data_IF_299710045105
#
_entry.id   IF_299710045105
#
_cell.length_a   1.000
_cell.length_b   1.000
_cell.length_c   1.000
_cell.angle_alpha   90.00
_cell.angle_beta   90.00
_cell.angle_gamma   90.00
#
_symmetry.space_group_name_H-M   'P 1'
#
loop_
_entity.id
_entity.type
_entity.pdbx_description
1 polymer ?
#
# COMPACT_ATOMS: atom_id res chain seq x y z
N UNK A 1 -23.97 -69.20 24.87
CA UNK A 1 -24.83 -68.76 24.05
C UNK A 1 -25.88 -67.70 24.53
N UNK A 2 -26.15 -66.48 23.30
CA UNK A 2 -26.18 -65.02 23.84
C UNK A 2 -26.73 -64.93 22.48
N UNK A 3 -28.11 -65.04 22.22
CA UNK A 3 -29.01 -64.15 21.00
C UNK A 3 -28.95 -62.31 21.21
N UNK A 4 -28.54 -61.89 20.34
CA UNK A 4 -28.61 -60.03 19.82
C UNK A 4 -29.84 -60.61 19.39
N UNK A 5 -30.72 -59.67 19.49
CA UNK A 5 -32.19 -59.40 18.50
C UNK A 5 -31.31 -57.50 18.13
N UNK A 6 -31.46 -57.80 17.12
CA UNK A 6 -31.48 -56.73 16.18
C UNK A 6 -33.18 -56.05 15.64
N UNK A 7 -33.27 -54.84 16.62
CA UNK A 7 -34.51 -54.14 15.78
C UNK A 7 -34.02 -53.17 14.40
N UNK A 8 -34.92 -52.97 13.27
CA UNK A 8 -34.11 -52.41 12.66
C UNK A 8 -35.18 -50.90 12.80
N UNK A 9 -34.72 -49.86 12.15
CA UNK A 9 -35.27 -48.11 12.94
C UNK A 9 -35.54 -47.81 11.61
N UNK A 10 -36.41 -47.79 11.12
CA UNK A 10 -37.21 -47.25 10.37
C UNK A 10 -37.27 -45.38 9.90
N UNK A 11 -36.36 -44.98 9.58
CA UNK A 11 -36.63 -43.64 9.31
C UNK A 11 -37.30 -42.97 7.93
N UNK A 12 -38.10 -42.16 8.63
CA UNK A 12 -39.50 -41.80 7.34
C UNK A 12 -38.47 -40.12 7.04
N UNK A 13 -38.40 -39.61 6.17
CA UNK A 13 -37.94 -38.67 5.49
C UNK A 13 -38.80 -38.13 4.67
N UNK A 14 -39.73 -36.93 5.54
CA UNK A 14 -40.62 -36.21 5.33
C UNK A 14 -39.69 -34.79 4.56
N UNK A 15 -39.68 -35.04 2.92
CA UNK A 15 -39.40 -33.48 2.19
C UNK A 15 -40.31 -32.44 2.08
N UNK A 16 -40.06 -31.54 2.66
CA UNK A 16 -40.67 -30.34 2.89
C UNK A 16 -40.07 -29.35 1.89
N UNK A 17 -40.62 -29.27 0.56
CA UNK A 17 -39.67 -28.46 -0.73
C UNK A 17 -40.64 -27.22 -0.32
N UNK A 18 -40.27 -26.15 0.25
CA UNK A 18 -40.88 -24.62 0.55
C UNK A 18 -39.97 -23.85 -0.37
N UNK A 19 -40.52 -23.79 -1.79
CA UNK A 19 -39.92 -22.80 -2.26
C UNK A 19 -40.41 -21.29 -2.45
N UNK A 20 -39.04 -20.78 -1.82
CA UNK A 20 -38.86 -19.55 -1.45
C UNK A 20 -38.21 -18.87 -2.54
N UNK A 21 -39.22 -18.16 -3.58
CA UNK A 21 -38.60 -17.66 -4.94
C UNK A 21 -38.03 -16.29 -4.68
N UNK A 22 -36.92 -16.33 -3.69
CA UNK A 22 -36.61 -15.28 -4.01
C UNK A 22 -36.63 -14.19 -5.53
N UNK A 23 -37.42 -13.08 -5.18
CA UNK A 23 -37.42 -11.75 -6.50
C UNK A 23 -36.09 -11.40 -6.89
N UNK A 24 -35.46 -11.89 -7.75
CA UNK A 24 -34.20 -11.12 -8.23
C UNK A 24 -33.52 -9.80 -8.82
N UNK A 25 -35.11 -8.72 -8.54
CA UNK A 25 -34.67 -7.30 -8.26
C UNK A 25 -34.08 -7.35 -7.30
N UNK A 26 -34.80 -7.75 -6.41
CA UNK A 26 -34.41 -6.88 -4.89
C UNK A 26 -32.78 -7.12 -4.17
N UNK A 27 -32.32 -8.31 -4.61
CA UNK A 27 -31.04 -8.44 -4.42
C UNK A 27 -29.58 -7.52 -5.28
N UNK A 28 -30.50 -7.22 -6.42
CA UNK A 28 -29.54 -6.19 -7.39
C UNK A 28 -29.91 -4.55 -7.06
N UNK A 29 -30.53 -4.02 -6.38
CA UNK A 29 -30.86 -2.86 -5.64
C UNK A 29 -29.71 -2.66 -4.60
N UNK A 30 -29.58 -3.88 -3.84
CA UNK A 30 -29.49 -3.83 -2.50
C UNK A 30 -27.51 -3.50 -2.98
N UNK A 31 -27.09 -4.24 -3.67
CA UNK A 31 -25.72 -4.66 -4.13
C UNK A 31 -25.58 -3.34 -4.62
N UNK A 32 -26.27 -2.40 -5.90
CA UNK A 32 -25.59 -1.48 -6.15
C UNK A 32 -25.36 -0.34 -5.08
N UNK A 33 -26.47 0.18 -3.72
CA UNK A 33 -26.20 0.99 -3.15
C UNK A 33 -24.96 0.43 -2.23
N UNK A 34 -24.76 -0.80 -1.99
CA UNK A 34 -23.52 -1.03 -1.28
C UNK A 34 -22.16 -0.87 -1.73
N UNK A 35 -22.18 -1.28 -3.17
CA UNK A 35 -21.15 -0.70 -3.91
C UNK A 35 -20.77 0.83 -3.91
N UNK A 36 -21.46 1.91 -3.90
CA UNK A 36 -21.29 2.84 -3.76
C UNK A 36 -21.00 3.25 -2.71
N UNK A 37 -21.60 3.02 -1.54
CA UNK A 37 -20.74 3.30 -0.12
C UNK A 37 -19.26 2.42 0.00
N UNK A 38 -18.96 1.25 -0.60
CA UNK A 38 -17.71 1.18 -0.48
C UNK A 38 -16.79 1.64 -1.43
N UNK A 39 -17.11 2.60 -2.83
CA UNK A 39 -16.65 3.01 -3.27
C UNK A 39 -15.90 4.78 -2.58
N UNK A 40 -17.06 5.23 -1.60
CA UNK A 40 -16.96 6.17 -1.02
C UNK A 40 -15.70 6.03 0.28
N UNK A 41 -15.94 4.61 0.56
CA UNK A 41 -15.07 3.26 1.71
C UNK A 41 -13.75 3.95 0.98
N UNK A 42 -13.40 3.28 0.05
CA UNK A 42 -11.85 3.29 -0.70
C UNK A 42 -11.41 4.67 -1.05
N UNK A 43 -12.38 5.34 -1.32
CA UNK A 43 -11.55 6.84 -1.59
C UNK A 43 -11.07 7.43 -0.40
N UNK A 44 -12.11 7.34 0.65
CA UNK A 44 -11.35 7.77 2.18
C UNK A 44 -9.99 6.80 2.52
N UNK A 45 -9.89 5.44 2.33
CA UNK A 45 -8.95 4.83 2.95
C UNK A 45 -7.49 4.69 2.05
N UNK A 46 -8.05 4.97 1.22
CA UNK A 46 -6.58 4.37 -0.07
C UNK A 46 -5.71 5.69 -0.32
N UNK A 47 -6.54 6.76 0.03
CA UNK A 47 -5.46 8.39 -0.37
C UNK A 47 -4.09 8.16 0.81
N UNK A 48 -3.09 8.29 0.51
CA UNK A 48 -2.26 8.42 1.58
C UNK A 48 -0.89 7.94 1.25
N UNK A 49 0.42 7.57 2.21
CA UNK A 49 1.84 7.45 1.62
C UNK A 49 1.95 5.99 2.77
N UNK A 50 2.59 4.97 2.18
CA UNK A 50 2.45 3.71 2.64
C UNK A 50 4.10 3.07 2.39
N UNK A 51 4.70 2.54 3.20
CA UNK A 51 5.88 1.96 2.98
C UNK A 51 5.87 0.64 3.88
N UNK A 52 7.04 -0.76 3.13
CA UNK A 52 6.93 -1.79 3.70
C UNK A 52 7.93 -2.01 4.76
N UNK A 53 8.71 -0.43 5.41
CA UNK A 53 9.90 -1.04 5.98
C UNK A 53 10.18 -1.94 6.77
N UNK A 54 8.60 -1.77 7.64
CA UNK A 54 8.40 -2.73 8.38
C UNK A 54 8.62 -4.19 8.14
N UNK A 55 8.53 -4.26 7.33
CA UNK A 55 8.38 -5.81 6.67
C UNK A 55 9.78 -6.20 5.89
N UNK A 56 10.34 -4.74 5.86
CA UNK A 56 11.99 -5.09 5.17
C UNK A 56 12.85 -5.88 6.92
N UNK A 57 12.39 -4.81 8.26
CA UNK A 57 12.83 -5.09 8.94
C UNK A 57 12.62 -6.37 9.76
N UNK A 58 11.37 -7.06 9.69
CA UNK A 58 11.14 -8.18 10.04
C UNK A 58 11.69 -9.07 9.50
N UNK A 59 12.32 -9.55 8.26
CA UNK A 59 12.47 -9.79 7.38
C UNK A 59 14.43 -10.18 7.55
N UNK A 60 14.57 -8.83 8.15
CA UNK A 60 16.28 -8.49 7.92
C UNK A 60 16.74 -9.08 9.42
N UNK A 61 15.50 -9.93 10.42
CA UNK A 61 15.72 -10.64 11.08
C UNK A 61 16.09 -9.47 12.73
N UNK A 62 14.90 -7.82 12.51
CA UNK A 62 15.69 -7.30 13.68
C UNK A 62 17.33 -6.82 13.68
N UNK A 63 18.06 -7.03 13.51
CA UNK A 63 19.14 -7.68 13.64
C UNK A 63 19.76 -9.10 14.37
N UNK A 64 18.93 -9.89 13.80
CA UNK A 64 19.28 -11.28 13.66
C UNK A 64 19.42 -12.01 12.80
N UNK A 65 20.16 -13.35 12.65
CA UNK A 65 19.45 -13.87 11.10
C UNK A 65 18.93 -13.69 10.38
N UNK A 66 18.77 -13.21 8.76
CA UNK A 66 17.73 -12.90 7.95
C UNK A 66 16.94 -14.23 7.93
N UNK A 67 15.27 -14.06 7.89
CA UNK A 67 14.26 -15.07 7.55
C UNK A 67 14.04 -15.41 6.42
N UNK A 68 15.13 -14.73 5.58
CA UNK A 68 14.91 -15.34 3.96
C UNK A 68 16.23 -14.79 3.31
N UNK A 69 16.37 -15.92 1.94
CA UNK A 69 17.88 -15.56 1.33
C UNK A 69 17.63 -14.16 0.14
N UNK A 70 16.07 -13.73 -0.25
CA UNK A 70 15.56 -12.86 -0.77
C UNK A 70 15.26 -11.44 -0.17
N UNK A 71 15.70 -10.74 0.43
CA UNK A 71 15.24 -9.81 0.94
C UNK A 71 14.83 -9.13 0.22
N UNK A 72 13.19 -8.28 0.72
CA UNK A 72 11.78 -7.79 -0.54
C UNK A 72 12.90 -6.67 -0.77
N UNK A 73 12.35 -5.73 -1.60
CA UNK A 73 12.62 -4.25 -1.88
C UNK A 73 12.14 -3.12 -1.11
N UNK A 74 12.76 -2.50 -0.20
CA UNK A 74 11.91 -1.79 0.11
C UNK A 74 11.02 -0.29 -0.90
N UNK A 75 9.82 -0.42 -0.64
CA UNK A 75 8.97 0.39 -1.72
C UNK A 75 7.87 1.42 -0.76
N UNK A 76 8.40 2.82 -1.55
CA UNK A 76 7.41 3.72 -0.45
C UNK A 76 6.50 4.36 -1.57
N UNK A 77 5.23 3.86 -1.17
CA UNK A 77 4.17 4.58 -2.26
C UNK A 77 3.09 5.55 -1.96
N UNK A 78 2.73 6.26 -2.66
CA UNK A 78 2.33 7.53 -2.78
C UNK A 78 1.02 7.82 -3.48
N UNK A 79 -0.51 7.93 -2.72
CA UNK A 79 -1.47 7.64 -3.92
C UNK A 79 -2.49 9.17 -2.59
N UNK A 80 -2.90 9.37 -4.35
CA UNK A 80 -3.49 10.65 -4.24
C UNK A 80 -4.93 10.84 -5.28
N UNK A 81 -5.58 11.54 -4.47
CA UNK A 81 -6.81 12.04 -5.60
C UNK A 81 -6.85 13.35 -6.52
N UNK A 82 -6.76 12.62 -7.73
CA UNK A 82 -6.74 13.82 -8.46
C UNK A 82 -8.10 14.58 -8.72
N UNK A 83 -8.38 15.58 -8.43
CA UNK A 83 -9.53 16.17 -8.50
C UNK A 83 -9.87 16.71 -10.28
N UNK A 84 -10.72 16.77 -10.58
CA UNK A 84 -10.88 17.60 -11.84
C UNK A 84 -10.17 16.74 -12.96
N UNK A 85 -9.85 15.39 -12.99
CA UNK A 85 -9.31 14.87 -13.71
C UNK A 85 -9.93 14.49 -14.76
N UNK A 86 -9.67 14.61 -15.92
CA UNK A 86 -10.18 14.58 -17.63
C UNK A 86 -10.57 13.33 -17.61
N UNK A 87 -10.26 11.98 -16.83
CA UNK A 87 -10.41 10.27 -17.31
C UNK A 87 -11.25 10.16 -16.41
N UNK A 88 -12.31 10.78 -15.22
CA UNK A 88 -12.93 10.48 -14.52
C UNK A 88 -13.01 11.09 -13.52
N UNK A 89 -14.48 10.70 -12.47
CA UNK A 89 -14.76 11.55 -11.32
C UNK A 89 -13.80 11.24 -10.30
N UNK A 90 -13.64 9.55 -9.63
CA UNK A 90 -12.55 9.02 -9.04
C UNK A 90 -11.54 8.91 -9.75
N UNK A 91 -10.38 9.34 -9.29
CA UNK A 91 -8.91 9.21 -9.96
C UNK A 91 -8.20 9.03 -8.68
N UNK A 92 -7.55 8.27 -8.55
CA UNK A 92 -6.31 8.07 -7.74
C UNK A 92 -4.90 7.93 -8.47
N UNK A 93 -3.55 9.03 -8.55
CA UNK A 93 -2.70 8.87 -8.91
C UNK A 93 -1.60 7.81 -8.00
N UNK A 94 -0.69 7.51 -8.37
CA UNK A 94 0.13 6.31 -7.71
C UNK A 94 1.95 6.72 -8.35
N UNK A 95 2.58 7.03 -6.88
CA UNK A 95 3.88 7.14 -7.31
C UNK A 95 4.78 5.98 -6.26
N UNK A 96 5.56 5.06 -6.52
CA UNK A 96 6.19 4.33 -6.13
C UNK A 96 7.68 4.46 -6.22
N UNK A 97 8.61 4.75 -5.33
CA UNK A 97 10.08 4.99 -5.40
C UNK A 97 10.49 3.74 -4.69
N UNK A 98 11.92 3.57 -4.56
CA UNK A 98 12.58 2.50 -3.74
C UNK A 98 13.55 3.26 -2.98
N UNK A 99 13.55 2.33 -2.15
CA UNK A 99 14.00 3.04 -0.65
C UNK A 99 14.31 4.06 -0.06
N UNK A 100 12.48 4.47 0.13
CA UNK A 100 12.36 5.94 -0.07
C UNK A 100 13.23 7.24 -0.76
N UNK A 101 13.69 6.91 -2.12
CA UNK A 101 14.37 7.94 -2.48
C UNK A 101 13.62 8.50 -3.85
N UNK A 102 12.87 9.65 -4.08
CA UNK A 102 12.18 10.47 -4.92
C UNK A 102 13.20 10.08 -6.39
N UNK A 103 14.92 10.13 -6.81
CA UNK A 103 15.09 9.31 -7.76
C UNK A 103 14.91 8.23 -8.02
N UNK A 104 14.90 7.09 -7.53
CA UNK A 104 14.82 6.03 -7.63
C UNK A 104 13.23 5.45 -7.83
N UNK A 105 12.41 6.17 -9.32
CA UNK A 105 11.41 5.98 -9.26
C UNK A 105 11.37 4.20 -9.95
N UNK A 106 10.37 3.21 -9.04
CA UNK A 106 9.66 2.05 -9.43
C UNK A 106 8.76 1.89 -10.14
N UNK A 107 7.63 2.81 -9.75
CA UNK A 107 6.51 2.64 -10.60
C UNK A 107 5.42 3.62 -10.49
N UNK A 108 5.01 4.54 -12.02
CA UNK A 108 4.11 5.65 -11.29
C UNK A 108 2.78 4.85 -12.25
N UNK A 109 1.75 4.87 -11.72
CA UNK A 109 0.35 4.58 -12.42
C UNK A 109 -0.90 5.45 -12.06
N UNK A 110 -2.00 5.61 -12.81
CA UNK A 110 -3.61 6.17 -12.50
C UNK A 110 -4.49 5.41 -12.46
N UNK A 111 -4.91 5.14 -11.58
CA UNK A 111 -6.51 4.35 -11.50
C UNK A 111 -7.88 5.17 -11.15
N UNK A 112 -8.32 4.88 -12.41
CA UNK A 112 -9.76 5.60 -12.70
C UNK A 112 -10.91 4.49 -12.22
N UNK A 113 -11.46 5.08 -10.95
CA UNK A 113 -12.31 4.01 -10.22
C UNK A 113 -13.76 4.03 -10.63
N UNK A 114 -14.60 3.00 -10.55
CA UNK A 114 -15.84 2.87 -11.12
C UNK A 114 -16.89 1.85 -10.09
N UNK A 115 -18.00 2.34 -10.16
CA UNK A 115 -18.84 1.02 -9.52
C UNK A 115 -18.85 -0.31 -10.89
N UNK A 116 -18.51 -1.35 -11.04
CA UNK A 116 -19.54 -2.53 -12.01
C UNK A 116 -20.13 -3.22 -11.18
N UNK A 117 -21.42 -2.79 -11.45
CA UNK A 117 -22.37 -4.04 -11.07
C UNK A 117 -22.95 -5.20 -11.46
N UNK A 118 -21.91 -5.47 -12.49
CA UNK A 118 -22.01 -6.77 -13.18
C UNK A 118 -21.15 -7.85 -12.52
N UNK A 119 -19.74 -7.41 -12.44
CA UNK A 119 -19.05 -7.94 -11.59
C UNK A 119 -19.42 -8.06 -9.98
N UNK A 120 -20.35 -6.95 -9.43
CA UNK A 120 -20.26 -7.26 -7.93
C UNK A 120 -19.13 -6.23 -7.40
N UNK A 121 -18.42 -5.32 -7.95
CA UNK A 121 -17.04 -5.10 -7.63
C UNK A 121 -16.65 -3.59 -7.51
N UNK A 122 -16.12 -2.89 -7.60
CA UNK A 122 -15.15 -1.91 -7.93
C UNK A 122 -13.97 -2.45 -8.79
N UNK A 123 -14.40 -1.35 -10.45
CA UNK A 123 -13.63 -1.40 -11.31
C UNK A 123 -12.47 -0.28 -11.08
N UNK A 124 -10.92 -0.76 -11.31
CA UNK A 124 -9.82 0.27 -11.61
C UNK A 124 -9.45 -0.17 -12.64
N UNK A 125 -9.60 0.89 -13.77
CA UNK A 125 -8.82 0.77 -15.13
C UNK A 125 -7.13 1.73 -14.94
N UNK A 126 -6.46 1.22 -15.25
CA UNK A 126 -5.00 1.53 -14.89
C UNK A 126 -4.45 1.84 -16.10
N UNK A 127 -4.09 2.86 -15.92
CA UNK A 127 -3.58 4.67 -16.71
C UNK A 127 -1.52 3.83 -16.74
N UNK A 128 -0.72 4.35 -17.43
CA UNK A 128 0.70 4.72 -17.14
C UNK A 128 0.61 5.58 -18.81
N UNK A 129 1.88 6.46 -17.86
CA UNK A 129 2.50 7.83 -18.91
C UNK A 129 2.91 6.45 -19.82
N UNK A 130 2.58 7.22 -21.31
CA UNK A 130 3.46 6.78 -22.43
C UNK A 130 4.70 7.43 -22.00
N UNK A 131 5.52 6.07 -22.46
CA UNK A 131 6.71 6.60 -22.60
C UNK A 131 7.26 6.84 -23.73
N UNK A 132 7.81 8.01 -24.06
CA UNK A 132 8.15 8.61 -25.20
C UNK A 132 8.76 7.76 -25.67
N UNK A 133 8.45 8.06 -27.61
CA UNK A 133 9.28 6.29 -28.25
C UNK A 133 10.85 6.76 -28.14
N UNK A 134 11.60 6.19 -27.82
CA UNK A 134 13.13 5.49 -27.97
C UNK A 134 13.52 6.16 -29.40
N UNK A 135 13.44 7.61 -29.41
CA UNK A 135 14.36 8.71 -30.36
C UNK A 135 14.60 10.10 -30.19
N UNK A 136 15.63 10.21 -29.18
CA UNK A 136 15.92 11.83 -29.11
C UNK A 136 16.31 12.07 -30.17
N UNK A 137 15.89 12.60 -31.40
CA UNK A 137 16.32 13.71 -31.94
C UNK A 137 16.34 14.94 -31.75
N UNK A 138 17.82 15.40 -31.46
CA UNK A 138 18.35 16.65 -30.94
C UNK A 138 17.88 17.61 -31.70
N UNK A 139 16.79 18.04 -31.53
CA UNK A 139 16.06 19.24 -32.18
C UNK A 139 14.31 19.20 -31.75
N UNK A 140 14.06 19.52 -30.81
CA UNK A 140 13.13 19.85 -30.29
C UNK A 140 12.92 20.07 -28.50
N UNK A 141 12.25 21.90 -28.61
CA UNK A 141 12.34 22.91 -27.57
C UNK A 141 11.46 21.52 -26.76
N UNK A 142 11.65 21.70 -24.79
CA UNK A 142 10.83 21.17 -24.30
C UNK A 142 9.74 21.55 -24.52
N UNK A 143 8.93 20.21 -24.80
CA UNK A 143 7.09 20.63 -24.10
C UNK A 143 6.65 20.51 -22.85
N UNK A 144 6.47 21.54 -22.36
CA UNK A 144 5.94 21.29 -21.09
C UNK A 144 4.58 20.63 -20.81
N UNK A 145 4.45 19.71 -21.45
CA UNK A 145 3.21 18.95 -21.28
C UNK A 145 3.05 17.47 -20.35
N UNK A 146 1.99 17.97 -19.27
CA UNK A 146 2.21 16.55 -18.64
C UNK A 146 2.12 15.51 -19.48
N UNK A 147 2.27 14.28 -19.04
CA UNK A 147 2.58 12.93 -19.49
C UNK A 147 1.26 12.44 -19.83
N UNK A 148 0.99 12.19 -21.74
CA UNK A 148 0.05 11.74 -21.92
C UNK A 148 -0.08 10.27 -21.20
N UNK A 149 -1.16 10.23 -21.10
CA UNK A 149 -1.83 8.73 -20.19
C UNK A 149 -2.38 8.14 -21.04
N UNK A 150 -1.96 6.85 -21.12
CA UNK A 150 -2.71 5.76 -22.10
C UNK A 150 -3.20 4.38 -20.82
N UNK A 151 -4.60 4.20 -21.21
CA UNK A 151 -4.82 2.71 -20.56
C UNK A 151 -4.16 1.58 -20.84
N UNK A 152 -3.56 0.56 -19.78
CA UNK A 152 -2.74 -0.53 -20.09
C UNK A 152 -3.42 -1.39 -21.11
N UNK A 153 -5.16 -1.79 -21.38
CA UNK A 153 -5.74 -1.98 -22.21
C UNK A 153 -6.05 -3.31 -21.46
N UNK A 154 -6.93 -3.60 -22.42
CA UNK A 154 -7.78 -5.09 -22.32
C UNK A 154 -7.15 -6.52 -20.96
N UNK A 155 -7.84 -6.41 -19.91
CA UNK A 155 -7.44 -7.71 -19.15
C UNK A 155 -6.46 -6.89 -17.77
N UNK A 156 -5.98 -5.62 -18.03
CA UNK A 156 -5.41 -4.98 -16.95
C UNK A 156 -6.33 -3.97 -15.39
N UNK A 157 -7.80 -4.13 -15.94
CA UNK A 157 -8.45 -3.83 -15.14
C UNK A 157 -8.31 -4.69 -13.67
N UNK A 158 -8.05 -3.67 -12.25
CA UNK A 158 -8.63 -4.44 -11.21
C UNK A 158 -10.02 -4.52 -11.26
N UNK A 159 -10.12 -5.79 -10.20
CA UNK A 159 -11.65 -5.93 -9.63
C UNK A 159 -11.46 -5.82 -8.34
N UNK A 160 -11.92 -4.93 -7.44
CA UNK A 160 -11.84 -5.04 -5.73
C UNK A 160 -13.24 -5.72 -5.43
N UNK A 161 -13.30 -6.52 -4.23
CA UNK A 161 -14.63 -6.50 -3.65
C UNK A 161 -14.27 -6.28 -2.29
N UNK A 162 -14.87 -6.10 -1.32
CA UNK A 162 -15.03 -5.21 0.02
C UNK A 162 -15.35 -6.93 0.87
N UNK A 163 -14.64 -7.56 0.95
CA UNK A 163 -14.54 -8.48 2.02
C UNK A 163 -13.51 -8.85 3.60
N UNK A 164 -14.57 -9.37 4.80
CA UNK A 164 -13.51 -9.74 5.78
C UNK A 164 -13.14 -8.10 6.32
N UNK A 165 -13.91 -6.67 6.00
CA UNK A 165 -13.47 -5.38 6.38
C UNK A 165 -12.27 -4.90 5.74
N UNK A 166 -12.20 -5.34 4.53
CA UNK A 166 -10.88 -4.60 3.50
C UNK A 166 -11.38 -4.80 1.95
N UNK A 167 -11.03 -4.25 1.47
CA UNK A 167 -10.69 -4.44 -0.34
C UNK A 167 -10.11 -5.50 -0.56
N UNK A 168 -10.52 -6.47 -1.51
CA UNK A 168 -9.49 -7.86 -1.91
C UNK A 168 -9.80 -7.57 -3.29
N UNK A 169 -8.78 -7.83 -4.27
CA UNK A 169 -9.13 -8.49 -5.64
C UNK A 169 -7.69 -7.94 -6.30
N UNK A 170 -7.92 -7.78 -7.85
CA UNK A 170 -6.84 -7.76 -8.47
C UNK A 170 -7.04 -8.29 -10.10
N UNK A 171 -6.33 -8.53 -10.79
CA UNK A 171 -6.68 -8.80 -12.29
C UNK A 171 -6.37 -10.30 -12.31
N UNK A 172 -7.61 -11.30 -13.34
CA UNK A 172 -7.17 -12.29 -13.68
C UNK A 172 -5.96 -13.12 -14.08
N UNK A 173 -5.30 -14.34 -13.38
CA UNK A 173 -4.02 -14.88 -14.15
C UNK A 173 -3.83 -14.75 -15.53
N UNK A 174 -2.65 -13.98 -16.06
CA UNK A 174 -2.11 -13.71 -17.61
C UNK A 174 -3.29 -12.97 -18.20
N UNK A 175 -4.15 -12.28 -17.36
CA UNK A 175 -5.22 -11.59 -18.12
C UNK A 175 -4.40 -10.17 -18.60
N UNK A 176 -3.90 -9.13 -18.14
CA UNK A 176 -2.94 -8.38 -18.80
C UNK A 176 -1.91 -8.42 -19.27
N UNK A 177 -1.58 -8.37 -20.43
CA UNK A 177 -0.42 -8.80 -21.64
C UNK A 177 0.13 -6.98 -21.85
N UNK A 178 0.00 -6.32 -21.09
CA UNK A 178 0.79 -4.79 -21.18
C UNK A 178 2.18 -5.13 -20.79
N UNK A 179 3.47 -4.53 -21.84
CA UNK A 179 4.72 -4.70 -21.38
C UNK A 179 5.28 -4.15 -20.43
N UNK A 180 6.09 -5.17 -19.57
CA UNK A 180 6.48 -4.63 -18.39
C UNK A 180 5.54 -4.82 -17.56
N UNK A 181 4.18 -5.18 -17.78
CA UNK A 181 2.95 -5.67 -16.45
C UNK A 181 3.20 -6.77 -16.04
N UNK A 182 2.98 -7.43 -14.77
CA UNK A 182 3.26 -8.56 -14.07
C UNK A 182 2.01 -9.00 -14.45
N UNK A 183 2.22 -10.91 -14.42
CA UNK A 183 1.12 -11.40 -15.38
C UNK A 183 -0.06 -11.64 -14.20
N UNK A 184 0.25 -11.26 -13.03
CA UNK A 184 -0.91 -11.50 -11.75
C UNK A 184 -0.65 -10.21 -11.16
N UNK A 185 -1.80 -9.57 -10.58
CA UNK A 185 -1.45 -8.47 -9.68
C UNK A 185 -2.53 -8.52 -8.63
N UNK A 186 -2.18 -8.47 -7.62
CA UNK A 186 -2.81 -8.91 -6.46
C UNK A 186 -3.10 -7.90 -5.48
N UNK A 187 -4.35 -6.94 -5.03
CA UNK A 187 -4.13 -5.54 -4.29
C UNK A 187 -4.96 -5.97 -2.91
N UNK A 188 -4.59 -5.32 -2.07
CA UNK A 188 -5.50 -5.54 -0.45
C UNK A 188 -5.38 -3.69 -0.01
N UNK A 189 -6.43 -3.49 0.02
CA UNK A 189 -6.26 -2.26 0.75
C UNK A 189 -7.11 -2.04 1.94
N UNK A 190 -7.00 -2.07 2.87
CA UNK A 190 -7.43 -1.55 4.78
C UNK A 190 -7.46 0.06 4.97
N UNK A 191 -7.90 0.20 6.40
CA UNK A 191 -8.04 1.35 6.59
C UNK A 191 -6.59 1.76 6.69
N UNK A 192 -5.18 1.11 7.14
CA UNK A 192 -4.09 1.71 7.38
C UNK A 192 -2.88 0.99 7.00
N UNK A 193 -3.46 0.08 5.62
CA UNK A 193 -2.59 -0.51 4.81
C UNK A 193 -3.14 -0.80 3.64
N UNK A 194 -1.82 -1.03 2.70
CA UNK A 194 -1.76 -1.35 1.11
C UNK A 194 -1.12 -2.27 1.04
N UNK A 195 -1.69 -3.72 0.62
CA UNK A 195 -0.48 -4.61 0.32
C UNK A 195 -0.89 -5.21 -1.19
N UNK A 196 0.11 -5.03 -1.96
CA UNK A 196 0.16 -5.81 -3.38
C UNK A 196 1.09 -7.02 -3.51
N UNK A 197 0.90 -7.75 -4.69
CA UNK A 197 1.70 -8.79 -5.15
C UNK A 197 1.65 -8.96 -6.86
N UNK A 198 2.95 -8.81 -7.60
CA UNK A 198 3.03 -8.96 -8.61
C UNK A 198 3.59 -10.64 -9.37
N UNK A 199 3.32 -11.31 -8.99
CA UNK A 199 3.95 -12.42 -9.01
C UNK A 199 2.88 -13.70 -8.36
N UNK A 200 2.30 -15.04 -9.38
CA UNK A 200 1.44 -15.93 -8.17
C UNK A 200 2.53 -16.27 -7.44
N UNK A 201 2.13 -17.04 -6.25
CA UNK A 201 2.90 -17.59 -5.17
C UNK A 201 4.05 -16.61 -4.95
N UNK A 202 4.64 -15.53 -5.00
CA UNK A 202 5.49 -14.66 -4.53
C UNK A 202 4.60 -13.74 -3.31
N UNK A 203 5.25 -13.95 -1.92
CA UNK A 203 4.93 -12.82 -0.94
C UNK A 203 4.17 -11.18 -1.22
N UNK A 204 3.53 -10.82 -0.70
CA UNK A 204 2.93 -9.62 -0.57
C UNK A 204 4.17 -8.30 -0.40
N UNK A 205 3.64 -7.24 -0.92
CA UNK A 205 4.46 -6.19 -0.09
C UNK A 205 3.55 -5.59 0.37
N UNK A 206 3.79 -5.40 2.17
CA UNK A 206 2.88 -4.93 2.96
C UNK A 206 3.02 -4.03 3.31
N UNK A 207 2.99 -2.90 3.20
CA UNK A 207 2.82 -1.59 3.12
C UNK A 207 1.78 -1.52 4.11
N UNK A 208 2.53 -0.70 5.29
CA UNK A 208 2.07 -0.03 6.24
C UNK A 208 1.87 1.65 5.88
N UNK A 209 0.44 2.46 6.16
CA UNK A 209 0.41 3.46 6.37
C UNK A 209 1.12 4.37 6.76
N UNK A 210 2.15 5.66 6.55
CA UNK A 210 2.89 6.35 6.81
C UNK A 210 2.60 7.33 7.57
N UNK A 211 2.75 8.00 8.64
CA UNK A 211 2.61 8.76 9.27
C UNK A 211 3.28 10.10 9.40
N UNK A 212 3.33 11.26 8.60
CA UNK A 212 4.09 12.60 8.38
C UNK A 212 4.15 13.22 9.46
N UNK A 213 5.91 13.56 10.38
CA UNK A 213 6.15 14.78 11.50
C UNK A 213 6.89 15.75 10.67
N UNK A 214 7.00 17.03 10.95
CA UNK A 214 7.40 17.88 10.84
C UNK A 214 8.53 18.12 12.36
N UNK A 215 9.79 17.95 12.00
CA UNK A 215 10.61 17.87 13.60
C UNK A 215 11.37 19.01 13.27
N UNK A 216 11.60 20.05 14.12
CA UNK A 216 12.56 21.10 14.73
C UNK A 216 13.95 20.46 15.47
N UNK A 217 14.98 20.61 14.55
CA UNK A 217 16.44 20.40 14.95
C UNK A 217 17.01 21.74 15.52
N UNK A 218 17.34 21.24 16.68
CA UNK A 218 17.68 22.10 17.78
C UNK A 218 19.45 21.27 18.44
N UNK A 219 20.48 22.79 17.98
CA UNK A 219 21.79 21.99 18.95
C UNK A 219 21.83 22.81 20.53
N UNK A 220 22.16 21.88 21.21
CA UNK A 220 22.55 22.71 23.01
C UNK A 220 23.98 22.72 23.03
N UNK A 221 24.23 24.32 22.84
CA UNK A 221 25.55 23.91 23.64
C UNK A 221 25.89 23.74 24.58
N UNK A 222 26.54 22.92 24.98
CA UNK A 222 27.46 22.53 26.03
C UNK A 222 26.42 21.76 27.28
N UNK A 223 25.37 21.30 26.77
CA UNK A 223 24.06 20.94 27.86
C UNK A 223 23.10 21.48 28.87
N UNK A 224 23.54 22.91 28.04
CA UNK A 224 22.24 24.05 28.74
C UNK A 224 21.31 24.63 28.03
N UNK A 225 20.25 23.96 28.32
CA UNK A 225 18.86 24.23 28.16
C UNK A 225 18.44 25.64 27.56
N UNK A 226 19.79 26.90 27.75
CA UNK A 226 19.33 28.28 27.80
C UNK A 226 19.50 28.53 26.57
N UNK A 227 20.16 28.06 25.33
CA UNK A 227 21.13 28.31 24.70
C UNK A 227 21.10 27.19 23.26
N UNK A 228 19.76 27.25 23.59
CA UNK A 228 19.40 26.39 22.05
C UNK A 228 19.76 27.22 20.55
N UNK A 229 19.81 26.48 19.53
CA UNK A 229 20.23 27.38 18.49
C UNK A 229 19.48 26.21 17.36
N UNK A 230 18.46 26.79 16.93
CA UNK A 230 17.68 25.99 15.71
C UNK A 230 18.81 25.90 14.44
N UNK A 231 18.69 24.88 14.05
CA UNK A 231 19.36 24.45 12.92
C UNK A 231 18.52 23.97 11.77
N UNK A 232 17.68 23.63 11.81
CA UNK A 232 16.85 22.91 10.46
C UNK A 232 15.53 22.58 11.31
N UNK A 233 14.63 22.79 10.23
CA UNK A 233 12.99 22.12 10.27
C UNK A 233 13.13 20.68 9.28
N UNK A 234 13.08 19.58 9.37
CA UNK A 234 12.87 18.32 8.86
C UNK A 234 11.39 17.77 8.66
N UNK A 235 11.31 16.89 7.54
CA UNK A 235 10.01 16.15 7.62
C UNK A 235 10.77 14.69 7.89
N UNK A 236 10.02 14.26 8.13
CA UNK A 236 10.05 12.19 8.17
C UNK A 236 8.85 11.78 8.37
N UNK A 237 8.72 10.43 8.20
CA UNK A 237 7.34 9.63 8.56
C UNK A 237 7.87 8.35 9.12
N UNK A 238 6.92 8.13 9.94
CA UNK A 238 7.28 6.58 11.39
C UNK A 238 7.27 5.42 10.24
N UNK A 239 7.58 5.50 9.00
CA UNK A 239 7.81 4.21 8.19
C UNK A 239 8.91 4.22 7.88
N UNK A 240 10.44 4.27 8.93
CA UNK A 240 12.03 4.76 8.31
C UNK A 240 11.97 5.87 7.84
N UNK A 241 11.30 7.43 7.81
CA UNK A 241 11.68 8.03 7.02
C UNK A 241 12.93 8.80 7.57
N UNK A 242 13.68 9.41 7.14
CA UNK A 242 15.26 10.10 7.07
C UNK A 242 15.60 11.11 6.83
N UNK A 243 16.25 11.70 7.45
CA UNK A 243 17.26 13.01 7.02
C UNK A 243 18.01 13.02 7.33
N UNK A 244 19.16 14.06 6.64
CA UNK A 244 20.60 14.47 6.76
C UNK A 244 20.78 15.50 7.07
N UNK A 245 21.26 16.01 8.10
CA UNK A 245 21.93 17.11 8.33
C UNK A 245 23.17 17.00 8.95
N UNK A 246 23.49 18.54 8.20
CA UNK A 246 24.91 18.77 8.70
C UNK A 246 25.09 19.69 9.94
N UNK A 247 25.99 19.09 10.88
CA UNK A 247 26.33 19.55 12.05
C UNK A 247 26.97 20.47 12.26
N UNK A 248 27.10 21.67 13.37
CA UNK A 248 28.41 22.47 13.02
C UNK A 248 29.23 21.99 13.23
N UNK A 249 30.05 20.87 14.18
CA UNK A 249 31.08 20.35 14.00
C UNK A 249 31.47 19.04 12.98
N UNK A 250 30.52 19.78 11.71
CA UNK A 250 31.32 19.20 10.50
C UNK A 250 30.94 17.54 10.55
N UNK A 251 29.99 17.26 11.05
CA UNK A 251 29.49 15.89 10.97
C UNK A 251 28.18 15.92 9.94
N UNK A 252 27.72 14.66 9.17
CA UNK A 252 26.70 14.64 9.04
C UNK A 252 26.02 13.74 9.88
N UNK A 253 24.67 13.90 9.89
CA UNK A 253 23.68 13.19 11.33
C UNK A 253 22.84 13.04 10.34
N UNK A 254 22.11 11.83 10.53
CA UNK A 254 21.28 11.05 10.13
C UNK A 254 20.22 10.78 10.75
N UNK A 255 19.23 11.54 10.82
CA UNK A 255 18.12 11.38 12.00
C UNK A 255 16.43 10.43 11.22
N UNK A 256 16.31 9.54 11.77
CA UNK A 256 15.25 8.52 11.29
C UNK A 256 14.20 8.09 12.72
N UNK A 257 12.95 8.14 12.26
CA UNK A 257 11.51 7.84 12.72
C UNK A 257 10.86 6.62 12.44
N UNK A 258 10.92 5.43 13.37
CA UNK A 258 10.48 4.26 13.27
C UNK A 258 8.81 3.87 14.18
N UNK A 259 7.70 3.36 13.56
CA UNK A 259 6.94 2.80 14.44
C UNK A 259 7.74 1.85 15.04
N UNK A 260 6.75 1.28 16.21
CA UNK A 260 7.45 0.40 16.78
C UNK A 260 6.15 -0.38 17.81
N UNK A 261 5.64 -1.27 17.68
CA UNK A 261 5.09 -2.07 18.37
C UNK A 261 5.47 -2.42 19.39
N UNK A 262 5.37 -2.58 20.70
CA UNK A 262 6.30 -3.01 21.65
C UNK A 262 5.33 -4.45 22.26
N UNK A 263 5.58 -5.33 22.43
CA UNK A 263 4.97 -6.85 22.74
C UNK A 263 3.84 -6.81 23.94
N UNK A 264 3.79 -5.58 24.90
CA UNK A 264 3.41 -5.67 25.95
C UNK A 264 2.88 -3.92 26.56
N UNK A 265 2.14 -3.60 26.19
CA UNK A 265 0.52 -4.33 25.45
C UNK A 265 1.01 -3.91 24.45
N UNK A 266 0.38 -4.85 23.52
CA UNK A 266 0.81 -4.99 22.14
C UNK A 266 -0.44 -3.56 21.37
N UNK A 267 -0.77 -3.43 21.68
CA UNK A 267 -1.96 -1.92 20.87
C UNK A 267 -1.82 -0.59 20.83
N UNK A 268 -0.42 -0.35 21.46
CA UNK A 268 0.49 0.70 21.50
C UNK A 268 1.82 0.48 20.46
N UNK A 269 1.45 1.39 19.77
CA UNK A 269 2.72 1.96 18.81
C UNK A 269 3.29 3.37 18.86
N UNK A 270 4.89 3.33 19.37
CA UNK A 270 5.40 4.38 19.58
C UNK A 270 6.09 4.77 18.51
N UNK A 271 6.38 6.02 18.35
CA UNK A 271 7.71 6.68 17.07
C UNK A 271 8.88 6.51 18.23
N UNK A 272 9.89 5.94 17.50
CA UNK A 272 11.02 5.17 17.97
C UNK A 272 12.17 6.80 16.83
N UNK A 273 12.19 7.63 17.41
CA UNK A 273 13.87 8.62 17.24
C UNK A 273 14.80 7.65 17.03
N UNK A 274 16.00 7.65 15.92
CA UNK A 274 17.07 7.82 16.07
C UNK A 274 18.12 8.63 15.55
N UNK A 275 19.33 8.46 16.29
CA UNK A 275 20.16 9.43 15.13
C UNK A 275 21.85 8.82 15.46
N UNK A 276 21.60 8.78 14.15
CA UNK A 276 23.35 8.09 13.58
C UNK A 276 24.37 9.15 12.78
N UNK A 277 25.35 9.14 12.97
CA UNK A 277 26.65 9.71 12.34
C UNK A 277 26.49 9.03 10.82
N UNK A 278 25.95 9.85 10.06
CA UNK A 278 25.97 8.85 8.42
C UNK A 278 27.30 8.25 8.41
N UNK A 279 26.98 6.94 7.56
CA UNK A 279 27.34 5.76 7.57
C UNK A 279 28.32 5.41 8.47
N UNK A 280 27.14 5.18 9.92
CA UNK A 280 27.71 4.63 11.12
C UNK A 280 25.70 4.12 11.35
N UNK A 281 26.47 2.48 11.75
CA UNK A 281 24.95 1.77 11.97
C UNK A 281 24.49 1.83 13.99
N UNK A 282 25.88 2.16 14.33
CA UNK A 282 25.42 2.17 15.53
C UNK A 282 25.28 3.78 15.82
N UNK A 283 23.53 3.93 16.78
CA UNK A 283 23.17 5.33 17.07
C UNK A 283 23.85 5.80 18.15
N UNK A 284 23.78 7.14 17.96
CA UNK A 284 24.33 8.15 19.02
C UNK A 284 23.31 8.76 20.12
N UNK A 285 22.41 8.55 19.90
CA UNK A 285 20.89 8.79 20.55
C UNK A 285 19.79 8.23 20.35
N UNK A 286 18.90 7.43 21.09
CA UNK A 286 17.39 7.17 21.00
C UNK A 286 16.47 8.48 21.72
N UNK A 287 15.45 8.25 21.22
CA UNK A 287 13.86 9.05 21.70
C UNK A 287 12.98 8.62 21.43
#
# INVERSE_FOLDING_TARGET
MNTRRTVPCALLMLAIASGLAASPRAAAAHGEYDLKAQLELLLKWWPGEYDNHEQIVRQSGGGLSPLTDQPFQRVHSRYELVSGSPLGEHVISVVEHLDDDPSRLRRARTYVISVDTAAGALRLVQYAARSPATTPSAASPAASGAPELAPLGPGCDLLLQFVGGQFEGGHAPRSCKAAGEPAEYGLVVGPRYTWFREQPGHAWFEQTRARRFTCMVQENAEGRMRETRFLKTIRLHDQGGQADIAWPDGRTLTFTIHSRAFTSPPEREYPLFRIHEKGKEVPIAYA
#
